data_IF_611031552967
#
_entry.id   IF_611031552967
#
_cell.length_a   1.000
_cell.length_b   1.000
_cell.length_c   1.000
_cell.angle_alpha   90.00
_cell.angle_beta   90.00
_cell.angle_gamma   90.00
#
_symmetry.space_group_name_H-M   'P 1'
#
loop_
_entity.id
_entity.type
_entity.pdbx_description
1 polymer ?
#
# COMPACT_ATOMS: atom_id res chain seq x y z
N UNK A 1 17.19 -1.52 2.25
CA UNK A 1 17.85 -2.40 3.06
C UNK A 1 19.44 -0.99 3.42
N UNK A 2 20.53 -1.77 2.41
CA UNK A 2 21.55 -1.39 1.79
C UNK A 2 22.02 0.10 1.82
N UNK A 3 21.36 0.99 1.36
CA UNK A 3 21.15 2.34 1.10
C UNK A 3 21.23 3.04 3.17
N UNK A 4 19.90 2.30 3.80
CA UNK A 4 19.84 2.74 4.95
C UNK A 4 21.08 2.70 6.10
N UNK A 5 21.64 1.38 6.24
CA UNK A 5 22.46 0.74 6.41
C UNK A 5 24.02 1.52 6.38
N UNK A 6 23.96 2.27 5.33
CA UNK A 6 25.01 3.11 4.37
C UNK A 6 25.16 4.84 5.07
N UNK A 7 23.93 4.74 5.56
CA UNK A 7 23.55 6.16 5.63
C UNK A 7 24.43 7.17 6.69
N UNK A 8 24.82 8.31 6.25
CA UNK A 8 26.00 9.18 7.11
C UNK A 8 24.85 9.39 8.50
N UNK A 9 24.57 8.69 9.43
CA UNK A 9 23.52 9.06 10.17
C UNK A 9 22.54 8.45 10.60
N UNK A 10 21.11 8.47 11.94
CA UNK A 10 20.49 7.56 11.61
C UNK A 10 19.51 7.23 10.38
N UNK A 11 19.01 6.26 10.10
CA UNK A 11 18.18 5.80 9.15
C UNK A 11 16.69 5.24 9.63
N UNK A 12 15.57 5.21 9.58
CA UNK A 12 14.57 4.54 9.69
C UNK A 12 14.02 3.87 8.68
N UNK A 13 13.47 2.54 8.67
CA UNK A 13 12.78 1.82 8.01
C UNK A 13 11.51 1.25 8.19
N UNK A 14 10.35 1.76 7.66
CA UNK A 14 8.70 0.82 8.15
C UNK A 14 8.82 0.16 6.97
N UNK A 15 8.08 -1.47 7.55
CA UNK A 15 8.78 -2.34 7.08
C UNK A 15 7.10 -2.88 6.71
N UNK A 16 6.37 -2.59 5.88
CA UNK A 16 4.94 -3.79 5.97
C UNK A 16 5.59 -5.33 6.33
N UNK A 17 4.69 -5.97 7.31
CA UNK A 17 4.83 -7.54 7.32
C UNK A 17 3.56 -7.87 7.56
N UNK A 18 3.29 -8.94 6.61
CA UNK A 18 1.80 -9.56 6.98
C UNK A 18 1.97 -10.62 7.52
N UNK A 19 1.23 -10.33 8.62
CA UNK A 19 1.32 -11.63 10.11
C UNK A 19 0.18 -12.82 9.64
N UNK A 20 0.20 -13.75 9.63
CA UNK A 20 -0.90 -15.18 8.80
C UNK A 20 -1.58 -14.88 10.05
N UNK A 21 -1.38 -15.41 11.43
CA UNK A 21 -2.51 -15.47 12.73
C UNK A 21 -2.92 -14.04 12.77
N UNK A 22 -2.35 -13.22 12.56
CA UNK A 22 -3.12 -11.38 12.90
C UNK A 22 -4.39 -11.19 11.78
N UNK A 23 -3.96 -11.45 10.24
CA UNK A 23 -4.52 -10.96 9.68
C UNK A 23 -5.48 -11.78 9.19
N UNK A 24 -5.41 -13.25 9.75
CA UNK A 24 -6.06 -14.24 9.25
C UNK A 24 -6.12 -15.13 8.03
N UNK A 25 -5.43 -15.26 7.58
CA UNK A 25 -4.91 -15.58 6.14
C UNK A 25 -4.31 -17.11 5.64
N UNK A 26 -4.87 -17.65 4.62
CA UNK A 26 -3.60 -18.82 4.61
C UNK A 26 -2.52 -18.59 3.98
N UNK A 27 -1.39 -19.59 4.60
CA UNK A 27 -0.24 -19.21 4.36
C UNK A 27 0.58 -18.83 3.01
N UNK A 28 -0.41 -19.84 1.81
CA UNK A 28 0.28 -19.56 0.41
C UNK A 28 -0.09 -18.55 -0.37
N UNK A 29 -0.58 -17.48 0.79
CA UNK A 29 -1.21 -15.78 0.87
C UNK A 29 -0.43 -14.71 1.09
N UNK A 30 0.69 -15.25 1.61
CA UNK A 30 1.57 -14.55 2.36
C UNK A 30 2.44 -13.04 1.42
N UNK A 31 2.53 -13.87 0.56
CA UNK A 31 3.24 -12.68 -0.73
C UNK A 31 1.90 -11.76 -1.51
N UNK A 32 1.61 -12.79 -1.39
CA UNK A 32 0.33 -11.80 -2.52
C UNK A 32 -0.55 -11.10 -1.75
N UNK A 33 -0.33 -10.70 -0.32
CA UNK A 33 -1.08 -9.97 0.12
C UNK A 33 -0.18 -8.75 0.49
N UNK A 34 1.01 -9.10 0.28
CA UNK A 34 1.84 -7.62 0.47
C UNK A 34 1.66 -6.81 -1.07
N UNK A 35 1.83 -7.89 -2.26
CA UNK A 35 1.51 -6.87 -3.05
C UNK A 35 0.50 -6.30 -3.72
N UNK A 36 -0.79 -6.96 -2.92
CA UNK A 36 -1.90 -6.16 -3.12
C UNK A 36 -1.94 -4.96 -2.32
N UNK A 37 -1.32 -4.84 -1.16
CA UNK A 37 -0.74 -3.93 -0.63
C UNK A 37 -0.39 -2.66 -1.44
N UNK A 38 0.77 -2.99 -1.75
CA UNK A 38 1.09 -2.28 -2.94
C UNK A 38 0.15 -1.68 -4.06
N UNK A 39 -0.24 -2.78 -4.82
CA UNK A 39 -1.19 -2.89 -6.03
C UNK A 39 -2.54 -1.55 -5.55
N UNK A 40 -2.78 -1.90 -4.57
CA UNK A 40 -4.17 -0.73 -3.76
C UNK A 40 -3.63 0.57 -3.52
N UNK A 41 -2.71 1.00 -3.31
CA UNK A 41 -1.95 2.14 -2.89
C UNK A 41 -2.46 1.67 -1.01
N UNK A 42 -2.74 0.57 -0.56
CA UNK A 42 -2.88 0.43 0.86
C UNK A 42 -1.45 0.71 1.61
N UNK A 43 -0.14 0.19 1.12
CA UNK A 43 0.68 0.76 1.03
C UNK A 43 1.22 1.37 -0.27
N UNK A 44 2.49 2.88 0.11
CA UNK A 44 3.33 3.20 -0.85
C UNK A 44 4.92 2.61 -0.16
N UNK A 45 5.18 2.53 -1.25
CA UNK A 45 7.04 2.17 -1.55
C UNK A 45 7.77 3.61 -1.38
N UNK A 46 7.80 4.35 -0.81
CA UNK A 46 8.91 6.00 -0.95
C UNK A 46 10.27 5.78 -0.31
N UNK A 47 11.17 6.65 -0.28
CA UNK A 47 12.10 7.21 -0.30
C UNK A 47 12.45 8.68 0.22
N UNK A 48 12.79 8.84 1.63
CA UNK A 48 12.85 10.39 1.86
C UNK A 48 14.70 10.71 2.47
N UNK A 49 15.18 11.20 1.47
CA UNK A 49 16.63 11.91 1.89
C UNK A 49 17.04 12.88 1.22
N UNK A 50 17.55 13.45 2.23
CA UNK A 50 17.58 14.99 2.25
C UNK A 50 16.43 16.05 1.89
N UNK A 51 15.72 15.70 2.48
CA UNK A 51 14.10 16.44 2.54
C UNK A 51 14.12 16.42 1.01
N UNK A 52 14.22 15.15 0.06
CA UNK A 52 13.71 14.84 -1.41
C UNK A 52 12.78 13.22 -1.01
N UNK A 53 11.43 13.32 -1.54
CA UNK A 53 10.57 12.26 -1.24
C UNK A 53 10.62 11.68 -2.57
N UNK A 54 10.13 10.27 -3.36
CA UNK A 54 10.70 9.91 -4.27
C UNK A 54 9.96 8.47 -3.79
N UNK A 55 8.60 8.17 -4.44
CA UNK A 55 7.99 6.75 -4.56
C UNK A 55 8.70 6.17 -5.62
N UNK A 56 9.19 4.82 -5.00
CA UNK A 56 9.90 3.85 -5.63
C UNK A 56 9.65 2.95 -6.08
N UNK A 57 8.31 2.82 -5.96
CA UNK A 57 7.14 1.41 -7.25
C UNK A 57 6.26 2.17 -7.78
N UNK A 58 6.03 2.91 -8.95
CA UNK A 58 4.99 3.56 -9.25
C UNK A 58 3.85 2.28 -9.58
N UNK A 59 2.39 2.75 -9.38
CA UNK A 59 1.35 2.10 -9.59
C UNK A 59 0.30 2.92 -10.57
N UNK A 60 0.85 2.54 -12.13
CA UNK A 60 0.45 3.70 -12.86
C UNK A 60 -1.79 3.55 -12.92
N UNK A 61 -1.81 1.60 -12.49
CA UNK A 61 -3.06 1.87 -12.14
C UNK A 61 -3.21 1.14 -11.07
N UNK A 62 -4.31 1.14 -10.37
CA UNK A 62 -3.96 0.83 -8.62
C UNK A 62 -5.49 -0.35 -8.68
N UNK A 63 -5.68 -1.36 -7.92
CA UNK A 63 -6.35 -1.80 -7.79
C UNK A 63 -7.67 -2.03 -7.14
N UNK A 64 -8.81 -1.73 -6.63
CA UNK A 64 -9.77 -1.47 -5.75
C UNK A 64 -8.93 -2.26 -4.43
N UNK A 65 -9.32 -1.08 -2.92
CA UNK A 65 -9.02 -2.18 -2.22
C UNK A 65 -9.99 -3.12 -1.38
N UNK A 66 -10.72 -3.52 -1.91
CA UNK A 66 -11.49 -4.99 -1.84
C UNK A 66 -10.42 -6.17 -2.25
N UNK A 67 -9.88 -5.76 -3.52
CA UNK A 67 -8.97 -6.62 -3.35
C UNK A 67 -7.67 -7.40 -2.64
N UNK A 68 -6.83 -6.27 -1.60
CA UNK A 68 -6.14 -6.60 -0.38
C UNK A 68 -6.87 -7.44 0.57
N UNK A 69 -8.13 -6.64 1.06
CA UNK A 69 -8.73 -6.87 1.89
C UNK A 69 -9.78 -8.28 2.23
N UNK A 70 -9.91 -8.88 0.71
CA UNK A 70 -10.79 -10.14 0.76
C UNK A 70 -10.12 -11.57 0.77
N UNK A 71 -8.92 -11.62 1.87
CA UNK A 71 -7.55 -12.37 1.50
C UNK A 71 -8.04 -12.98 3.11
N UNK A 72 -8.25 -11.56 3.99
CA UNK A 72 -7.54 -11.35 5.40
C UNK A 72 -8.75 -11.48 6.01
N UNK A 73 -9.11 -12.69 6.70
CA UNK A 73 -10.14 -12.60 7.97
C UNK A 73 -10.34 -11.28 9.01
N UNK A 74 -9.37 -10.42 9.11
CA UNK A 74 -9.34 -9.39 9.71
C UNK A 74 -10.83 -8.44 9.58
N UNK A 75 -10.81 -8.32 8.42
CA UNK A 75 -11.78 -7.71 7.49
C UNK A 75 -12.87 -7.98 7.55
N UNK A 76 -13.11 -9.49 7.81
CA UNK A 76 -14.94 -10.49 7.49
C UNK A 76 -15.98 -9.25 8.45
N UNK A 77 -15.84 -8.64 9.01
CA UNK A 77 -16.75 -8.00 9.49
C UNK A 77 -17.35 -6.70 8.92
N UNK A 78 -16.66 -6.12 8.01
CA UNK A 78 -16.78 -5.04 7.20
C UNK A 78 -17.77 -5.03 6.19
N UNK A 79 -18.80 -4.16 6.00
CA UNK A 79 -20.05 -4.14 5.31
C UNK A 79 -19.30 -3.02 3.46
N UNK A 80 -20.36 -3.37 2.97
CA UNK A 80 -19.78 -2.57 1.84
C UNK A 80 -19.30 -0.82 1.76
N UNK A 81 -20.32 -0.06 2.91
CA UNK A 81 -20.38 1.01 3.05
C UNK A 81 -18.45 1.27 3.98
N UNK A 82 -18.44 0.64 4.30
CA UNK A 82 -17.10 0.30 5.22
C UNK A 82 -15.82 0.49 4.32
N UNK A 83 -16.06 -0.71 3.37
CA UNK A 83 -15.04 -0.58 2.50
C UNK A 83 -15.09 0.52 1.68
N UNK A 84 -16.29 1.14 0.86
CA UNK A 84 -16.34 2.03 0.14
C UNK A 84 -15.35 3.61 0.91
N UNK A 85 -15.88 3.53 1.96
CA UNK A 85 -15.36 4.53 3.00
C UNK A 85 -13.63 4.57 3.34
N UNK A 86 -12.98 3.12 3.34
CA UNK A 86 -11.60 2.86 3.53
C UNK A 86 -11.17 3.03 1.75
N UNK A 87 -11.81 2.76 0.84
CA UNK A 87 -11.45 3.64 -0.84
C UNK A 87 -11.32 4.98 -0.80
N UNK A 88 -12.36 5.32 -0.05
CA UNK A 88 -11.72 6.64 -0.11
C UNK A 88 -11.08 7.48 1.16
N UNK A 89 -10.70 6.96 2.14
CA UNK A 89 -9.78 7.63 2.69
C UNK A 89 -8.09 7.15 2.17
N UNK A 90 -7.97 6.07 1.46
CA UNK A 90 -6.88 5.40 0.50
C UNK A 90 -6.23 6.56 -0.69
N UNK A 91 -7.41 7.09 -1.50
CA UNK A 91 -7.79 7.65 -2.53
C UNK A 91 -7.19 9.23 -1.91
N UNK A 92 -7.60 9.45 -0.88
CA UNK A 92 -7.37 10.78 -0.33
C UNK A 92 -5.90 11.23 -0.03
N UNK A 93 -5.13 9.76 0.46
CA UNK A 93 -4.02 9.92 1.12
C UNK A 93 -3.12 9.80 -0.51
N UNK A 94 -3.04 8.99 -1.35
CA UNK A 94 -2.79 8.71 -2.36
C UNK A 94 -2.45 10.02 -3.23
N UNK A 95 -3.79 11.13 -3.41
CA UNK A 95 -3.90 12.22 -3.72
C UNK A 95 -2.44 13.20 -3.23
N UNK A 96 -2.76 13.24 -1.59
CA UNK A 96 -1.27 13.82 -1.09
C UNK A 96 -0.13 12.82 -1.36
N UNK A 97 -0.08 11.74 -1.48
CA UNK A 97 1.09 11.38 -2.04
C UNK A 97 1.98 11.76 -3.61
N UNK A 98 0.52 11.82 -3.65
CA UNK A 98 1.23 12.59 -5.57
C UNK A 98 1.66 14.02 -5.36
N UNK A 99 0.49 14.49 -4.55
CA UNK A 99 1.36 16.33 -4.68
C UNK A 99 2.06 16.52 -3.97
N UNK A 100 3.15 15.58 -3.31
CA UNK A 100 4.42 15.52 -2.35
C UNK A 100 5.11 15.02 -3.02
N UNK A 101 5.07 14.28 -4.22
CA UNK A 101 6.07 13.23 -5.20
C UNK A 101 6.23 14.53 -6.14
N UNK A 102 4.78 15.56 -6.42
CA UNK A 102 5.22 16.41 -7.50
C UNK A 102 4.84 15.95 -9.15
N UNK A 103 4.16 14.97 -9.05
CA UNK A 103 3.55 13.87 -10.18
C UNK A 103 2.56 12.74 -9.82
N UNK A 104 2.19 12.04 -10.51
CA UNK A 104 0.97 10.97 -10.56
C UNK A 104 2.02 9.81 -10.50
N UNK A 105 2.23 8.68 -9.66
CA UNK A 105 3.29 8.32 -9.20
C UNK A 105 2.73 6.93 -9.29
N UNK A 106 1.51 7.24 -8.25
CA UNK A 106 0.25 6.17 -7.94
C UNK A 106 -1.41 6.79 -8.43
N UNK A 107 -2.00 5.99 -9.72
CA UNK A 107 -2.77 6.30 -10.52
C UNK A 107 -3.91 5.98 -10.27
N UNK A 108 -5.23 6.25 -10.73
CA UNK A 108 -6.61 6.36 -10.20
C UNK A 108 -6.97 4.62 -10.00
N UNK A 109 -8.05 4.46 -9.79
CA UNK A 109 -8.61 2.79 -9.28
C UNK A 109 -8.96 2.25 -10.71
N UNK A 110 -8.50 1.41 -10.92
CA UNK A 110 -8.85 0.52 -11.80
C UNK A 110 -9.98 -0.41 -11.47
N UNK A 111 -11.37 -0.31 -11.37
CA UNK A 111 -12.21 -1.01 -11.00
C UNK A 111 -12.70 -2.43 -12.21
N UNK A 112 -12.26 -2.31 -13.21
CA UNK A 112 -12.03 -3.60 -14.22
C UNK A 112 -10.75 -4.62 -13.56
N UNK A 113 -9.80 -4.12 -12.60
CA UNK A 113 -8.86 -5.03 -12.52
C UNK A 113 -9.23 -6.11 -11.27
N UNK A 114 -8.90 -7.50 -12.30
CA UNK A 114 -9.34 -8.59 -11.48
C UNK A 114 -7.96 -8.58 -9.87
N UNK A 115 -9.02 -9.26 -8.79
CA UNK A 115 -8.17 -9.87 -7.51
C UNK A 115 -7.94 -11.33 -7.85
#
# INVERSE_FOLDING_TARGET
FKKAAEADGPAFLHVLQSCQPGWRFEPKYAVKVLELATETGYWVNYEVENGVFRVTVPVPKRKPIECFIKYQGRFRHLKKEHIAKLQKVIDEDIKKINEIAGGEYIGPVDWGAQC
#
